data_IF_962317932279
#
_entry.id   IF_962317932279
#
_cell.length_a   1.000
_cell.length_b   1.000
_cell.length_c   1.000
_cell.angle_alpha   90.00
_cell.angle_beta   90.00
_cell.angle_gamma   90.00
#
_symmetry.space_group_name_H-M   'P 1'
#
loop_
_entity.id
_entity.type
_entity.pdbx_description
1 polymer ?
#
# COMPACT_ATOMS: atom_id res chain seq x y z
N UNK A 1 3.34 19.61 10.25
CA UNK A 1 3.06 18.80 8.97
C UNK A 1 1.56 17.73 9.19
N UNK A 2 1.12 18.13 8.62
CA UNK A 2 -0.22 16.66 8.66
C UNK A 2 -0.01 15.22 8.07
N UNK A 3 -0.15 14.50 9.32
CA UNK A 3 -0.14 13.06 8.24
C UNK A 3 -1.17 12.65 8.08
N UNK A 4 -1.02 11.62 7.09
CA UNK A 4 -2.72 11.03 6.58
C UNK A 4 -2.22 9.73 6.55
N UNK A 5 -2.94 9.03 7.13
CA UNK A 5 -3.22 7.49 7.18
C UNK A 5 -3.71 7.13 6.31
N UNK A 6 -3.90 5.77 5.35
CA UNK A 6 -4.28 5.84 4.51
C UNK A 6 -4.57 4.09 4.57
N UNK A 7 -5.33 3.36 4.08
CA UNK A 7 -5.45 1.94 4.26
C UNK A 7 -4.76 1.34 2.55
N UNK A 8 -5.41 1.90 1.62
CA UNK A 8 -4.78 1.45 0.19
C UNK A 8 -4.98 2.37 -0.90
N UNK A 9 -4.44 1.87 -1.92
CA UNK A 9 -4.60 2.65 -3.23
C UNK A 9 -5.48 2.35 -4.10
N UNK A 10 -6.54 2.91 -4.29
CA UNK A 10 -7.23 2.62 -5.05
C UNK A 10 -6.88 2.61 -6.68
N UNK A 11 -7.49 3.55 -7.63
CA UNK A 11 -7.03 3.65 -8.67
C UNK A 11 -5.98 4.41 -9.27
N UNK A 12 -5.37 3.69 -10.27
CA UNK A 12 -3.96 4.26 -10.55
C UNK A 12 -4.38 5.01 -11.73
N UNK A 13 -4.10 6.40 -12.62
CA UNK A 13 -4.74 6.32 -14.21
C UNK A 13 -3.05 7.21 -13.81
N UNK A 14 -2.86 7.54 -15.55
CA UNK A 14 -1.92 7.96 -16.33
C UNK A 14 -2.51 9.19 -17.22
N UNK A 15 -1.81 10.19 -16.91
CA UNK A 15 -2.53 11.15 -18.13
C UNK A 15 -1.25 12.17 -18.59
N UNK A 16 -0.42 11.40 -19.89
CA UNK A 16 0.67 12.40 -20.47
C UNK A 16 1.60 12.17 -19.45
N UNK A 17 2.56 13.18 -18.90
CA UNK A 17 3.64 13.04 -17.64
C UNK A 17 2.82 12.96 -16.54
N UNK A 18 1.88 12.89 -15.93
CA UNK A 18 0.92 12.86 -14.95
C UNK A 18 0.59 11.22 -14.67
N UNK A 19 1.13 11.16 -12.85
CA UNK A 19 0.13 10.22 -12.68
C UNK A 19 -0.66 10.26 -11.63
N UNK A 20 -2.09 10.00 -11.53
CA UNK A 20 -2.69 10.10 -10.27
C UNK A 20 -3.27 8.43 -9.35
N UNK A 21 -3.10 8.84 -8.33
CA UNK A 21 -3.41 7.68 -7.76
C UNK A 21 -4.31 8.11 -6.49
N UNK A 22 -5.52 7.10 -6.72
CA UNK A 22 -6.73 7.57 -5.58
C UNK A 22 -6.21 7.25 -4.09
N UNK A 23 -6.57 7.41 -2.98
CA UNK A 23 -6.32 7.08 -1.85
C UNK A 23 -7.53 6.52 -1.27
N UNK A 24 -7.57 5.33 -0.22
CA UNK A 24 -8.90 4.69 0.07
C UNK A 24 -8.61 4.47 1.70
N UNK A 25 -9.80 4.93 2.42
CA UNK A 25 -9.55 4.37 3.95
C UNK A 25 -10.92 3.33 3.81
N UNK A 26 -10.80 2.30 4.91
CA UNK A 26 -11.99 1.47 5.40
C UNK A 26 -13.27 1.91 5.82
N UNK A 27 -14.13 2.03 4.82
CA UNK A 27 -15.49 2.83 5.39
C UNK A 27 -15.79 2.29 7.23
N UNK A 28 -15.43 1.48 7.23
CA UNK A 28 -16.38 0.74 8.42
C UNK A 28 -15.34 -0.08 9.41
N UNK A 29 -15.08 0.42 10.52
CA UNK A 29 -14.23 -0.34 11.71
C UNK A 29 -14.97 -2.17 11.66
N UNK A 30 -16.29 -2.44 11.62
CA UNK A 30 -16.62 -3.39 11.66
C UNK A 30 -17.14 -3.89 10.33
N UNK A 31 -16.55 -4.94 10.21
CA UNK A 31 -16.75 -5.64 9.07
C UNK A 31 -17.89 -6.87 9.55
N UNK A 32 -18.44 -6.92 8.44
CA UNK A 32 -19.64 -7.98 8.77
C UNK A 32 -19.34 -9.66 8.69
N UNK A 33 -19.61 -10.90 9.42
CA UNK A 33 -18.97 -11.68 9.18
C UNK A 33 -18.96 -12.54 7.81
N UNK A 34 -17.64 -12.32 7.29
CA UNK A 34 -18.07 -12.90 5.15
C UNK A 34 -17.76 -11.94 5.08
N UNK A 35 -17.52 -11.14 5.15
CA UNK A 35 -17.68 -10.04 4.23
C UNK A 35 -16.42 -8.88 4.57
N UNK A 36 -15.66 -8.47 3.48
CA UNK A 36 -14.50 -7.29 3.54
C UNK A 36 -15.08 -5.96 3.82
N UNK A 37 -14.31 -5.30 4.13
CA UNK A 37 -14.29 -4.09 4.15
C UNK A 37 -15.15 -3.04 3.59
N UNK A 38 -15.55 -2.30 3.08
CA UNK A 38 -15.85 -1.35 1.94
C UNK A 38 -14.78 -0.21 2.29
N UNK A 39 -14.14 -0.07 0.85
CA UNK A 39 -13.21 1.45 1.26
C UNK A 39 -14.30 2.59 0.45
N UNK A 40 -13.66 3.70 1.09
CA UNK A 40 -13.95 4.83 0.35
C UNK A 40 -12.88 5.56 0.03
N UNK A 41 -12.83 6.70 -1.04
CA UNK A 41 -12.34 7.50 -1.64
C UNK A 41 -11.54 8.11 -0.18
N UNK A 42 -10.56 8.62 0.26
CA UNK A 42 -10.10 9.87 1.20
C UNK A 42 -9.39 11.04 0.49
N UNK A 43 -8.96 10.60 -0.92
CA UNK A 43 -8.14 11.50 -1.21
C UNK A 43 -7.63 11.07 -2.18
N UNK A 44 -6.48 12.19 -3.22
CA UNK A 44 -6.35 11.68 -4.18
C UNK A 44 -4.51 12.22 -4.38
N UNK A 45 -3.45 11.77 -5.10
CA UNK A 45 -2.22 12.28 -5.18
C UNK A 45 -1.89 12.25 -6.39
N UNK A 46 -1.00 13.01 -6.90
CA UNK A 46 -0.63 13.22 -8.48
C UNK A 46 0.83 13.76 -8.35
N UNK A 47 1.64 13.11 -9.37
CA UNK A 47 3.29 13.18 -9.40
C UNK A 47 3.47 13.38 -10.51
N UNK A 48 4.67 13.70 -11.14
CA UNK A 48 5.20 13.32 -12.63
C UNK A 48 5.38 11.99 -12.51
N UNK A 49 5.84 11.19 -13.75
CA UNK A 49 6.24 10.13 -13.70
C UNK A 49 7.79 9.50 -13.16
N UNK A 50 8.64 11.07 -13.49
CA UNK A 50 9.94 10.91 -12.58
C UNK A 50 9.86 10.38 -11.00
N UNK A 51 9.20 11.32 -10.67
CA UNK A 51 8.79 11.09 -9.21
C UNK A 51 7.71 9.71 -8.62
N UNK A 52 6.82 9.54 -9.71
CA UNK A 52 6.98 7.74 -9.03
C UNK A 52 7.83 7.07 -9.58
N UNK A 53 8.57 7.04 -10.55
CA UNK A 53 9.86 5.81 -10.03
C UNK A 53 10.73 6.28 -9.35
N UNK A 54 10.96 7.51 -8.52
CA UNK A 54 11.77 7.49 -7.93
C UNK A 54 11.25 6.98 -6.45
N UNK A 55 9.68 6.95 -6.41
CA UNK A 55 8.90 6.98 -5.23
C UNK A 55 8.90 5.73 -5.29
N UNK A 56 8.93 4.44 -6.65
CA UNK A 56 8.80 3.01 -6.67
C UNK A 56 10.52 2.75 -6.11
N UNK A 57 11.48 3.39 -6.65
CA UNK A 57 13.09 2.76 -5.79
C UNK A 57 12.88 3.23 -4.15
N UNK A 58 12.59 4.60 -3.66
CA UNK A 58 12.54 4.40 -2.37
C UNK A 58 11.91 3.45 -1.78
N UNK A 59 10.35 3.10 -2.27
CA UNK A 59 9.94 2.40 -1.37
C UNK A 59 10.18 1.05 -1.12
N UNK A 60 10.85 0.69 -2.53
CA UNK A 60 11.44 -0.83 -2.69
C UNK A 60 12.38 -0.80 -1.77
N UNK A 61 13.54 0.18 -1.43
CA UNK A 61 14.14 -0.15 -0.57
C UNK A 61 14.04 0.27 1.18
N UNK A 62 12.38 0.75 1.46
CA UNK A 62 12.47 0.41 2.46
C UNK A 62 11.93 -1.19 2.86
N UNK A 63 11.25 -1.43 1.37
CA UNK A 63 10.38 -2.93 1.62
C UNK A 63 11.81 -3.87 1.85
N UNK A 64 12.53 -4.06 1.14
CA UNK A 64 14.01 -4.78 1.13
C UNK A 64 14.19 -4.58 2.62
N UNK A 65 14.83 -3.25 3.05
CA UNK A 65 14.84 -3.24 4.68
C UNK A 65 14.41 -3.98 5.82
N UNK A 66 12.70 -3.98 5.54
CA UNK A 66 11.85 -4.74 6.33
C UNK A 66 11.99 -6.02 6.04
N UNK A 67 12.31 -7.00 4.73
CA UNK A 67 12.54 -8.38 4.48
C UNK A 67 13.93 -8.45 5.44
N UNK A 68 15.06 -7.33 5.58
CA UNK A 68 16.18 -8.05 6.07
C UNK A 68 16.29 -8.07 7.83
N UNK A 69 15.42 -7.05 8.06
CA UNK A 69 14.78 -7.19 9.54
C UNK A 69 14.05 -8.25 10.03
N UNK A 70 13.48 -9.10 8.97
CA UNK A 70 12.44 -10.11 9.31
C UNK A 70 10.99 -9.53 9.66
N UNK A 71 10.58 -8.55 9.39
CA UNK A 71 9.71 -7.78 9.70
C UNK A 71 8.39 -8.25 8.37
N UNK A 72 9.49 -8.46 7.55
CA UNK A 72 8.21 -8.74 5.98
C UNK A 72 9.36 -9.94 5.51
N UNK A 73 8.86 -10.67 4.84
CA UNK A 73 9.01 -11.95 4.07
C UNK A 73 8.86 -11.53 2.64
N UNK A 74 9.69 -12.35 1.84
CA UNK A 74 8.90 -12.46 0.51
C UNK A 74 8.47 -13.63 0.12
N UNK A 75 7.31 -13.96 -0.52
CA UNK A 75 6.97 -14.92 -1.54
C UNK A 75 7.48 -15.48 -2.55
N UNK A 76 7.64 -16.73 -2.76
CA UNK A 76 8.17 -17.54 -3.53
C UNK A 76 7.48 -17.09 -4.92
N UNK A 77 6.22 -16.92 -5.31
CA UNK A 77 5.35 -17.13 -6.09
C UNK A 77 5.29 -15.21 -7.20
N UNK A 78 5.44 -14.45 -5.90
CA UNK A 78 5.48 -13.16 -6.38
C UNK A 78 6.54 -12.29 -6.22
N UNK A 79 6.92 -10.85 -6.53
CA UNK A 79 7.42 -10.52 -5.85
C UNK A 79 7.21 -9.52 -4.31
N UNK A 80 5.99 -9.42 -4.44
CA UNK A 80 5.53 -8.82 -3.05
C UNK A 80 6.03 -9.34 -1.68
N UNK A 81 6.52 -8.81 -0.76
CA UNK A 81 6.76 -9.34 0.42
C UNK A 81 5.44 -9.43 1.53
N UNK A 82 5.04 -9.98 2.24
CA UNK A 82 4.30 -10.26 2.86
C UNK A 82 4.62 -9.99 4.66
N UNK A 83 3.77 -9.57 5.56
CA UNK A 83 3.97 -9.16 6.79
C UNK A 83 4.52 -10.55 7.66
N UNK A 84 5.41 -10.95 8.65
CA UNK A 84 5.80 -11.93 9.35
C UNK A 84 5.16 -12.50 10.34
N UNK A 85 4.81 -11.60 10.54
CA UNK A 85 3.88 -11.58 11.85
C UNK A 85 2.38 -11.65 11.65
N UNK A 86 1.89 -11.74 10.74
CA UNK A 86 0.44 -11.31 10.19
C UNK A 86 0.48 -13.34 10.37
N UNK A 87 1.40 -14.35 10.12
CA UNK A 87 1.13 -15.87 9.95
C UNK A 87 0.92 -16.04 11.96
N UNK A 88 2.25 -15.46 12.58
CA UNK A 88 1.97 -15.57 13.78
C UNK A 88 0.82 -15.69 14.59
N UNK A 89 0.42 -14.36 14.44
CA UNK A 89 -0.88 -13.90 15.10
C UNK A 89 -2.13 -14.73 14.64
N UNK A 90 -2.26 -15.89 14.17
CA UNK A 90 -3.06 -16.35 13.39
C UNK A 90 -3.27 -17.63 14.57
N UNK A 91 -2.25 -17.78 15.30
CA UNK A 91 -2.56 -19.17 16.28
C UNK A 91 -3.50 -18.52 17.47
#
# INVERSE_FOLDING_TARGET
MDDKYIDGVGQVSVQGATVRMELTNFKTLKAEEGKLPEQESCGRISMSLRTLISLQKTTEDVVNQLVEKGILKKTKDDASPEPVDSDDMKH
#
